data_IF_883072237893
#
_entry.id   IF_883072237893
#
_cell.length_a   1.000
_cell.length_b   1.000
_cell.length_c   1.000
_cell.angle_alpha   90.00
_cell.angle_beta   90.00
_cell.angle_gamma   90.00
#
_symmetry.space_group_name_H-M   'P 1'
#
loop_
_entity.id
_entity.type
_entity.pdbx_description
1 polymer ?
#
# COMPACT_ATOMS: atom_id res chain seq x y z
N UNK A 1 15.62 10.66 -36.01
CA UNK A 1 14.98 11.21 -35.22
C UNK A 1 13.44 10.09 -34.72
N UNK A 2 12.89 9.58 -35.53
CA UNK A 2 12.33 8.03 -34.38
C UNK A 2 13.13 7.42 -33.46
N UNK A 3 14.19 6.86 -33.41
CA UNK A 3 14.76 6.38 -32.43
C UNK A 3 14.71 6.93 -31.37
N UNK A 4 14.99 8.08 -31.36
CA UNK A 4 15.13 9.15 -30.08
C UNK A 4 13.93 8.81 -29.30
N UNK A 5 12.28 9.20 -30.00
CA UNK A 5 11.65 9.19 -29.67
C UNK A 5 10.90 7.97 -29.06
N UNK A 6 11.80 6.55 -30.06
CA UNK A 6 10.89 5.37 -29.28
C UNK A 6 12.38 4.79 -27.58
N UNK A 7 13.35 5.53 -27.75
CA UNK A 7 13.91 5.51 -26.14
C UNK A 7 13.38 6.00 -25.02
N UNK A 8 13.06 7.75 -25.25
CA UNK A 8 12.19 8.19 -24.67
C UNK A 8 10.77 7.44 -24.11
N UNK A 9 10.45 7.17 -25.28
CA UNK A 9 9.08 6.02 -24.34
C UNK A 9 9.54 4.80 -23.63
N UNK A 10 10.53 3.81 -24.10
CA UNK A 10 10.36 3.29 -23.25
C UNK A 10 11.56 3.34 -21.98
N UNK A 11 11.96 4.61 -21.63
CA UNK A 11 12.39 5.13 -20.49
C UNK A 11 11.33 5.58 -19.73
N UNK A 12 10.66 6.19 -20.55
CA UNK A 12 9.07 6.11 -19.35
C UNK A 12 8.14 5.17 -18.64
N UNK A 13 8.20 4.47 -19.87
CA UNK A 13 7.27 2.93 -19.73
C UNK A 13 8.29 2.03 -18.22
N UNK A 14 9.88 1.89 -18.37
CA UNK A 14 10.44 1.49 -17.55
C UNK A 14 10.36 2.13 -16.01
N UNK A 15 10.12 3.64 -16.02
CA UNK A 15 9.67 4.52 -14.94
C UNK A 15 8.74 4.35 -14.10
N UNK A 16 7.58 4.19 -15.17
CA UNK A 16 6.00 4.17 -14.71
C UNK A 16 5.67 2.26 -14.47
N UNK A 17 6.63 1.44 -14.61
CA UNK A 17 6.57 -0.11 -14.55
C UNK A 17 7.09 -0.20 -13.08
N UNK A 18 8.46 0.70 -12.65
CA UNK A 18 9.05 0.57 -11.15
C UNK A 18 7.94 1.40 -10.31
N UNK A 19 7.36 2.35 -10.52
CA UNK A 19 5.94 2.81 -9.86
C UNK A 19 5.51 1.85 -9.26
N UNK A 20 4.52 0.84 -10.13
CA UNK A 20 3.57 0.25 -10.21
C UNK A 20 3.70 -0.93 -9.60
N UNK A 21 4.80 -1.30 -9.55
CA UNK A 21 5.44 -2.80 -9.30
C UNK A 21 5.18 -2.77 -7.81
N UNK A 22 4.56 -3.85 -6.87
CA UNK A 22 5.17 -4.17 -5.55
C UNK A 22 6.15 -4.35 -5.00
N UNK A 23 7.09 -4.27 -3.91
CA UNK A 23 7.96 -4.59 -3.90
C UNK A 23 7.97 -4.94 -2.37
N UNK A 24 8.69 -6.16 -1.75
CA UNK A 24 8.98 -6.69 -0.62
C UNK A 24 10.21 -5.99 0.01
N UNK A 25 9.44 -5.40 1.23
CA UNK A 25 10.49 -4.33 1.74
C UNK A 25 10.91 -4.98 3.10
N UNK A 26 9.90 -5.69 3.82
CA UNK A 26 10.64 -6.70 5.29
C UNK A 26 9.99 -7.83 4.93
N UNK A 27 10.65 -8.59 5.60
CA UNK A 27 9.62 -9.96 5.94
C UNK A 27 10.35 -10.40 7.63
N UNK A 28 9.98 -10.06 8.89
CA UNK A 28 9.88 -10.18 10.12
C UNK A 28 9.02 -11.54 11.13
N UNK A 29 9.26 -11.47 11.87
CA UNK A 29 7.81 -12.37 13.01
C UNK A 29 6.97 -11.34 13.19
N UNK A 30 6.89 -9.76 12.82
CA UNK A 30 5.97 -8.53 12.33
C UNK A 30 5.00 -8.73 11.24
N UNK A 31 5.41 -10.22 10.56
CA UNK A 31 4.73 -9.67 9.18
C UNK A 31 5.92 -9.58 7.63
N UNK A 32 5.01 -9.08 6.89
CA UNK A 32 5.47 -8.94 5.30
C UNK A 32 5.37 -7.53 5.18
N UNK A 33 6.03 -6.68 5.08
CA UNK A 33 5.28 -5.21 4.60
C UNK A 33 6.18 -5.73 3.11
N UNK A 34 5.09 -5.31 2.54
CA UNK A 34 4.89 -4.51 0.63
C UNK A 34 5.07 -3.41 0.49
N UNK A 35 5.76 -2.58 -0.29
CA UNK A 35 5.97 -0.91 -0.96
C UNK A 35 5.54 -1.45 -2.58
N UNK A 36 4.60 -0.47 -2.73
CA UNK A 36 4.03 0.40 -3.54
C UNK A 36 4.16 2.14 -3.84
N UNK A 37 4.97 2.49 -4.38
CA UNK A 37 4.84 4.34 -4.62
C UNK A 37 4.71 4.98 -2.96
N UNK A 38 3.45 5.63 -2.82
CA UNK A 38 2.74 6.04 -1.29
C UNK A 38 2.24 5.04 -0.71
N UNK A 39 2.09 4.02 -0.93
CA UNK A 39 0.94 2.79 -0.31
C UNK A 39 2.22 1.50 0.35
N UNK A 40 2.15 1.24 1.31
CA UNK A 40 2.40 0.40 2.18
C UNK A 40 0.92 -0.46 2.44
N UNK A 41 1.83 -1.89 2.25
CA UNK A 41 0.42 -3.11 2.88
C UNK A 41 1.65 -4.16 3.75
N UNK A 42 0.67 -4.58 4.96
CA UNK A 42 1.24 -5.66 5.78
C UNK A 42 0.58 -6.85 6.03
N UNK A 43 1.04 -7.73 5.56
CA UNK A 43 0.05 -9.45 6.37
C UNK A 43 0.97 -9.73 7.45
N UNK A 44 0.36 -9.39 8.66
CA UNK A 44 0.79 -10.18 9.81
C UNK A 44 0.92 -11.64 10.28
N UNK A 45 -0.41 -12.34 9.64
CA UNK A 45 -0.94 -13.20 10.01
C UNK A 45 -0.11 -14.34 8.89
N UNK A 46 0.30 -13.61 7.88
CA UNK A 46 1.21 -14.28 6.54
C UNK A 46 0.36 -15.66 5.96
N UNK A 47 -1.06 -15.33 5.63
CA UNK A 47 -1.89 -15.28 5.13
C UNK A 47 -2.27 -15.64 3.42
N UNK A 48 -1.73 -14.30 3.47
CA UNK A 48 -1.42 -13.81 2.32
C UNK A 48 -2.24 -12.97 1.19
N UNK A 49 -2.66 -12.10 3.04
CA UNK A 49 -4.31 -11.02 2.64
C UNK A 49 -3.19 -9.72 3.89
N UNK A 50 -4.10 -8.49 2.97
CA UNK A 50 -3.56 -7.60 3.59
C UNK A 50 -4.25 -7.25 5.22
N UNK A 51 -3.81 -6.96 6.10
CA UNK A 51 -4.45 -6.57 7.39
C UNK A 51 -4.24 -5.39 7.41
N UNK A 52 -3.26 -4.48 7.15
CA UNK A 52 -3.14 -3.21 7.17
C UNK A 52 -2.83 -2.33 6.02
N UNK A 53 -3.30 -1.55 5.77
CA UNK A 53 -3.03 -0.01 3.91
C UNK A 53 -2.67 0.67 4.51
N UNK A 54 -1.89 1.28 4.22
CA UNK A 54 -1.28 2.49 4.57
C UNK A 54 -1.42 3.11 3.33
N UNK A 55 -1.59 4.65 2.82
CA UNK A 55 -1.50 5.38 1.76
C UNK A 55 -1.30 6.57 2.32
N UNK A 56 0.25 7.39 2.21
CA UNK A 56 0.51 8.41 2.47
C UNK A 56 0.66 9.67 1.59
N UNK A 57 -0.62 10.57 1.89
CA UNK A 57 -1.51 11.18 1.12
C UNK A 57 -0.25 12.96 0.51
N UNK A 58 -0.36 13.39 -0.53
CA UNK A 58 0.84 14.72 -0.42
C UNK A 58 0.68 15.62 0.55
N UNK A 59 -0.53 16.13 1.47
CA UNK A 59 -0.60 16.89 2.65
C UNK A 59 0.18 16.38 3.82
N UNK A 60 0.79 14.93 3.69
CA UNK A 60 1.45 14.39 4.90
C UNK A 60 0.62 13.40 6.02
N UNK A 61 -0.43 13.75 5.32
CA UNK A 61 -1.45 13.07 6.28
C UNK A 61 -1.48 11.19 5.90
N UNK A 62 -1.69 9.91 6.48
CA UNK A 62 -1.89 9.18 5.83
C UNK A 62 -3.05 8.44 6.36
N UNK A 63 -3.94 7.94 4.85
CA UNK A 63 -5.38 7.00 5.17
C UNK A 63 -5.06 5.79 5.31
N UNK A 64 -5.33 5.35 6.26
CA UNK A 64 -5.10 3.77 7.04
C UNK A 64 -6.68 3.15 6.78
N UNK A 65 -6.26 1.46 6.53
CA UNK A 65 -7.53 0.51 6.49
C UNK A 65 -6.75 -0.91 7.45
N UNK A 66 -7.38 -1.28 7.93
CA UNK A 66 -7.08 -2.40 9.32
C UNK A 66 -7.47 -3.48 9.09
N UNK A 67 -7.38 -4.52 9.25
CA UNK A 67 -8.20 -6.05 9.68
C UNK A 67 -7.93 -5.72 10.68
N UNK A 68 -8.62 -6.00 11.68
CA UNK A 68 -8.03 -6.01 13.29
C UNK A 68 -8.37 -7.27 13.99
N UNK A 69 -9.10 -7.95 13.71
CA UNK A 69 -9.36 -9.53 13.89
C UNK A 69 -9.11 -10.70 13.17
N UNK A 70 -8.15 -10.22 11.54
CA UNK A 70 -7.11 -11.18 10.75
C UNK A 70 -8.53 -12.00 10.26
N UNK A 71 -9.84 -11.72 10.06
CA UNK A 71 -10.22 -12.26 9.13
C UNK A 71 -10.37 -12.48 7.87
N UNK A 72 -9.28 -11.20 7.32
CA UNK A 72 -9.36 -10.92 5.34
C UNK A 72 -10.16 -9.93 5.00
N UNK A 73 -10.52 -9.27 5.90
CA UNK A 73 -11.47 -8.36 5.98
C UNK A 73 -11.03 -6.85 6.45
N UNK A 74 -10.77 -5.56 5.66
CA UNK A 74 -10.76 -4.55 6.53
C UNK A 74 -12.41 -4.33 7.39
N UNK A 75 -12.28 -3.97 8.58
CA UNK A 75 -13.17 -3.52 9.49
C UNK A 75 -13.12 -1.77 10.03
N UNK A 76 -11.60 -1.60 9.94
CA UNK A 76 -11.54 0.02 10.26
C UNK A 76 -10.62 0.69 9.13
N UNK A 77 -11.45 1.62 8.84
CA UNK A 77 -10.91 2.98 8.16
C UNK A 77 -10.31 4.53 9.02
N UNK A 78 -9.32 5.15 8.62
CA UNK A 78 -9.07 6.58 9.15
C UNK A 78 -8.32 7.34 8.52
N UNK A 79 -7.98 8.37 8.71
CA UNK A 79 -6.88 9.13 8.14
C UNK A 79 -6.13 9.49 9.32
N UNK A 80 -4.42 9.75 9.39
CA UNK A 80 -3.57 9.86 10.76
C UNK A 80 -2.97 10.97 10.31
N UNK A 81 -3.31 12.40 11.22
CA UNK A 81 -2.62 13.14 11.03
C UNK A 81 -1.96 13.52 12.46
N UNK A 82 -0.55 13.93 11.67
CA UNK A 82 0.32 13.99 13.18
C UNK A 82 0.49 12.90 14.10
N UNK A 83 0.23 11.51 13.57
CA UNK A 83 0.29 10.53 15.17
C UNK A 83 -0.77 10.36 15.32
N UNK A 84 -2.25 11.16 15.13
CA UNK A 84 -3.29 10.91 15.85
C UNK A 84 -4.18 10.42 14.81
N UNK A 85 -5.31 9.65 14.91
CA UNK A 85 -6.65 9.12 13.93
C UNK A 85 -7.57 10.09 14.08
N UNK A 86 -7.60 10.24 12.90
CA UNK A 86 -8.68 11.37 13.05
C UNK A 86 -9.71 11.04 11.71
N UNK A 87 -11.22 10.88 11.55
CA UNK A 87 -12.27 10.19 10.53
C UNK A 87 -12.06 8.83 11.18
N UNK A 88 -12.40 8.24 12.16
CA UNK A 88 -12.29 7.09 12.21
C UNK A 88 -13.78 6.25 11.55
N UNK A 89 -13.59 5.77 10.71
CA UNK A 89 -14.79 4.50 10.10
C UNK A 89 -14.95 3.29 10.39
N UNK A 90 -15.81 2.66 10.85
CA UNK A 90 -15.99 1.27 10.81
C UNK A 90 -16.89 1.28 9.39
N UNK A 91 -16.08 -0.26 8.83
CA UNK A 91 -16.28 -0.11 7.38
C UNK A 91 -16.24 -1.86 7.29
N UNK A 92 -16.31 -2.82 5.99
CA UNK A 92 -16.64 -3.89 5.75
C UNK A 92 -15.96 -4.30 4.73
N UNK A 93 -14.68 -3.85 3.99
CA UNK A 93 -14.38 -4.54 2.82
C UNK A 93 -13.40 -5.99 2.35
N UNK A 94 -12.99 -6.51 1.71
CA UNK A 94 -12.00 -7.82 1.16
C UNK A 94 -11.03 -6.70 1.30
N UNK A 95 -10.26 -7.60 2.20
CA UNK A 95 -8.41 -6.77 2.15
C UNK A 95 -8.09 -7.68 0.87
N UNK A 96 -7.43 -7.12 0.21
CA UNK A 96 -6.78 -7.56 -1.00
C UNK A 96 -5.65 -8.90 -0.87
N UNK A 97 -5.26 -9.48 -1.90
CA UNK A 97 -4.28 -10.84 -1.76
C UNK A 97 -3.14 -10.60 -2.27
N UNK A 98 -2.23 -10.64 -1.78
CA UNK A 98 -0.22 -10.46 -2.58
C UNK A 98 0.34 -11.56 -2.92
#
# INVERSE_FOLDING_TARGET
MLWVLNLLLLAVAVLLWQKLRWRKVSDSTAGIVWQRSHTTQIDRNRDGRVDEETIRLPNGDAAIRRDTDLDGWFDLRYVERRGMATRLEQVREEAPRR
#
